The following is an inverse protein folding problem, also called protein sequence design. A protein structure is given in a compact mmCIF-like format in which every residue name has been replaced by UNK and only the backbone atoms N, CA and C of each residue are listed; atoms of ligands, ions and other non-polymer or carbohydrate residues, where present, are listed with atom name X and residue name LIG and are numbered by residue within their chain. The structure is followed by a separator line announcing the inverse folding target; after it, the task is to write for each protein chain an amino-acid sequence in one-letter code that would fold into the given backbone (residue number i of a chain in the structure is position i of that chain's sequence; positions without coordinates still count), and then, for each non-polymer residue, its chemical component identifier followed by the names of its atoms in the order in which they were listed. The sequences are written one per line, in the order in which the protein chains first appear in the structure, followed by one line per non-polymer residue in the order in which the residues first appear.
data_IF_776093262319
#
_entry.id   IF_776093262319
#
_cell.length_a   1.000
_cell.length_b   1.000
_cell.length_c   1.000
_cell.angle_alpha   90.00
_cell.angle_beta   90.00
_cell.angle_gamma   90.00
#
_symmetry.space_group_name_H-M   'P 1'
#
loop_
_entity.id
_entity.type
_entity.pdbx_description
1 polymer ?
#
# COMPACT_ATOMS: atom_id res chain seq x y z
N UNK A 1 -1.03 -3.31 11.94
CA UNK A 1 -0.45 -4.40 12.25
C UNK A 1 0.70 -5.06 12.03
N UNK A 2 1.36 -6.42 12.79
CA UNK A 2 2.92 -5.92 13.43
C UNK A 2 3.07 -6.94 12.38
N UNK A 3 4.35 -7.51 11.56
CA UNK A 3 4.64 -8.04 10.20
C UNK A 3 4.53 -9.70 11.13
N UNK A 4 4.99 -9.58 12.52
CA UNK A 4 4.84 -11.65 12.66
C UNK A 4 3.25 -11.43 13.26
N UNK A 5 2.36 -10.84 13.83
CA UNK A 5 1.43 -10.60 14.30
C UNK A 5 0.32 -10.94 12.58
N UNK A 6 0.39 -10.70 11.44
CA UNK A 6 0.11 -10.91 9.96
C UNK A 6 0.84 -12.41 9.51
N UNK A 7 2.10 -13.11 9.62
CA UNK A 7 2.48 -13.82 9.40
C UNK A 7 1.91 -14.88 10.53
N UNK A 8 1.76 -14.99 11.53
CA UNK A 8 0.76 -15.96 12.20
C UNK A 8 -0.47 -16.33 11.76
N UNK A 9 -0.93 -15.05 11.37
CA UNK A 9 -2.76 -15.23 11.29
C UNK A 9 -2.39 -15.83 9.52
N UNK A 10 -1.97 -15.51 8.66
CA UNK A 10 -1.43 -16.43 7.66
C UNK A 10 -1.42 -18.16 7.49
N UNK A 11 -0.28 -18.29 8.44
CA UNK A 11 -0.20 -19.31 8.62
C UNK A 11 -1.62 -20.58 9.54
N UNK A 12 -1.93 -19.13 10.13
CA UNK A 12 -3.23 -20.21 10.85
C UNK A 12 -3.82 -20.36 9.88
N UNK A 13 -4.13 -19.40 8.78
CA UNK A 13 -5.66 -19.43 7.90
C UNK A 13 -5.07 -20.91 6.66
N UNK A 14 -3.83 -20.71 6.35
CA UNK A 14 -3.13 -21.58 5.59
C UNK A 14 -3.60 -23.41 6.05
N UNK A 15 -3.29 -23.73 7.38
CA UNK A 15 -3.77 -24.47 8.17
C UNK A 15 -4.93 -25.08 8.06
N UNK A 16 -5.85 -23.75 8.28
CA UNK A 16 -7.68 -24.30 8.18
C UNK A 16 -7.79 -23.88 6.93
N UNK A 17 -7.11 -24.16 6.31
CA UNK A 17 -7.68 -24.40 4.62
C UNK A 17 -7.21 -25.60 3.73
N UNK A 18 -6.53 -26.24 5.06
CA UNK A 18 -5.84 -27.41 4.80
C UNK A 18 -4.48 -27.25 3.61
N UNK A 19 -3.76 -26.21 3.30
CA UNK A 19 -2.46 -26.13 2.56
C UNK A 19 -1.02 -26.09 3.16
N UNK A 20 -0.56 -26.67 3.55
CA UNK A 20 0.53 -26.99 4.73
C UNK A 20 1.75 -26.79 3.71
N UNK A 21 1.81 -26.51 2.32
CA UNK A 21 2.67 -26.43 1.24
C UNK A 21 2.59 -24.71 1.05
N UNK A 22 2.14 -23.78 1.69
CA UNK A 22 1.74 -22.87 1.94
C UNK A 22 2.87 -22.07 3.15
N UNK A 23 3.10 -23.19 4.14
CA UNK A 23 4.29 -22.36 5.32
C UNK A 23 5.54 -22.10 5.45
N UNK A 24 6.19 -23.11 4.56
CA UNK A 24 7.63 -22.70 3.94
C UNK A 24 7.18 -21.19 2.80
N UNK A 25 6.71 -21.40 2.15
CA UNK A 25 6.54 -20.00 1.41
C UNK A 25 6.30 -18.64 2.13
N UNK A 26 5.22 -19.03 2.93
CA UNK A 26 4.90 -17.79 4.32
C UNK A 26 6.22 -17.28 5.09
N UNK A 27 6.82 -18.53 5.47
CA UNK A 27 8.26 -18.09 6.69
C UNK A 27 9.25 -17.88 5.82
N UNK A 28 9.22 -17.92 4.11
CA UNK A 28 10.16 -17.09 3.34
C UNK A 28 10.12 -15.69 2.71
N UNK A 29 8.77 -15.24 2.76
CA UNK A 29 8.22 -14.03 2.66
C UNK A 29 8.24 -13.67 3.92
N UNK A 30 8.33 -13.82 5.10
CA UNK A 30 8.33 -13.28 6.15
C UNK A 30 10.16 -12.84 6.63
N UNK A 31 10.39 -13.56 6.30
CA UNK A 31 11.97 -13.65 6.65
C UNK A 31 12.54 -12.18 5.44
N UNK A 32 12.33 -12.39 4.38
CA UNK A 32 12.39 -11.66 2.91
C UNK A 32 11.67 -10.24 3.70
N UNK A 33 10.75 -9.97 3.87
CA UNK A 33 9.92 -8.69 4.13
C UNK A 33 10.55 -8.45 5.90
N UNK A 34 11.30 -8.69 6.69
CA UNK A 34 11.93 -8.36 7.91
C UNK A 34 12.92 -7.90 7.38
N UNK A 35 13.91 -8.75 6.87
CA UNK A 35 15.21 -8.03 6.11
C UNK A 35 15.47 -6.96 5.38
N UNK A 36 14.35 -7.05 4.58
CA UNK A 36 13.27 -5.44 4.02
C UNK A 36 13.38 -4.07 4.85
N UNK A 37 12.67 -4.58 5.89
CA UNK A 37 12.42 -3.32 7.02
C UNK A 37 13.35 -3.23 7.85
N UNK A 38 14.71 -4.24 8.11
CA UNK A 38 15.72 -4.18 8.92
C UNK A 38 16.72 -3.66 8.21
N UNK A 39 16.92 -3.40 6.77
CA UNK A 39 17.83 -2.46 6.11
C UNK A 39 17.94 -1.28 6.26
N UNK A 40 19.29 -0.77 6.27
CA UNK A 40 19.61 0.91 7.12
C UNK A 40 18.68 1.98 6.33
N UNK A 41 18.69 1.68 5.04
CA UNK A 41 17.86 2.57 3.98
C UNK A 41 16.31 2.54 4.27
N UNK A 42 16.11 1.85 5.10
CA UNK A 42 13.91 1.87 5.73
C UNK A 42 14.10 2.14 6.80
N UNK A 43 15.36 2.57 7.53
CA UNK A 43 15.12 3.84 8.86
C UNK A 43 14.42 4.71 8.82
N UNK A 44 15.23 5.38 7.19
CA UNK A 44 14.59 7.18 6.90
C UNK A 44 13.40 7.12 6.14
N UNK A 45 13.10 6.18 5.32
CA UNK A 45 11.78 5.95 5.07
C UNK A 45 10.52 6.62 5.68
N UNK A 46 9.94 7.56 5.81
CA UNK A 46 8.56 8.14 6.36
C UNK A 46 7.91 6.58 6.09
N UNK A 47 7.24 6.34 7.42
CA UNK A 47 5.76 5.47 7.72
C UNK A 47 4.98 6.57 7.24
N UNK A 48 4.29 7.20 5.78
CA UNK A 48 3.70 8.03 4.98
C UNK A 48 2.28 7.23 5.51
N UNK A 49 1.49 7.88 6.63
CA UNK A 49 0.25 7.83 7.03
C UNK A 49 -0.86 8.12 6.07
N UNK A 50 -0.26 8.17 4.88
CA UNK A 50 -1.22 8.52 3.64
C UNK A 50 -2.24 7.08 3.55
N UNK A 51 -3.41 6.51 5.00
CA UNK A 51 -4.41 6.28 4.67
C UNK A 51 -5.02 6.82 3.43
N UNK A 52 -6.06 5.31 2.68
CA UNK A 52 -6.95 5.78 1.65
C UNK A 52 -7.28 7.79 1.19
N UNK A 53 -7.32 8.01 0.37
CA UNK A 53 -8.81 8.93 -0.46
C UNK A 53 -8.25 10.01 -1.60
N UNK A 54 -9.37 9.60 -2.25
CA UNK A 54 -9.03 10.28 -4.03
C UNK A 54 -8.33 9.74 -5.22
N UNK A 55 -9.37 8.64 -5.50
CA UNK A 55 -9.20 8.20 -7.19
C UNK A 55 -8.85 9.36 -8.16
N UNK A 56 -8.37 9.37 -9.12
CA UNK A 56 -8.07 10.48 -9.75
C UNK A 56 -9.68 11.30 -10.44
N UNK A 57 -10.15 12.36 -9.22
CA UNK A 57 -11.25 12.51 -9.98
C UNK A 57 -11.45 14.13 -9.96
N UNK A 58 -10.50 14.84 -10.30
CA UNK A 58 -10.87 16.19 -10.56
C UNK A 58 -10.23 16.94 -11.32
N UNK A 59 -10.05 16.44 -12.52
CA UNK A 59 -9.80 16.92 -14.00
C UNK A 59 -9.85 18.53 -13.60
N UNK A 60 -9.45 19.90 -13.27
CA UNK A 60 -9.12 21.16 -13.10
C UNK A 60 -9.58 21.57 -14.67
N UNK A 61 -11.32 21.20 -14.92
CA UNK A 61 -11.79 21.81 -16.30
C UNK A 61 -11.54 23.25 -15.97
N UNK A 62 -10.49 23.86 -15.96
CA UNK A 62 -10.31 25.24 -16.20
C UNK A 62 -10.49 25.78 -17.48
N UNK A 63 -12.14 25.82 -18.18
CA UNK A 63 -12.16 26.16 -19.22
C UNK A 63 -11.54 27.73 -19.47
N UNK A 64 -10.70 28.53 -19.96
CA UNK A 64 -10.61 29.71 -19.75
C UNK A 64 -11.88 30.26 -20.48
N UNK A 65 -12.38 31.09 -20.00
CA UNK A 65 -13.38 32.09 -20.31
C UNK A 65 -12.98 33.12 -21.03
N UNK A 66 -13.85 33.11 -22.38
CA UNK A 66 -13.68 34.20 -23.46
C UNK A 66 -14.13 35.73 -23.26
N UNK A 67 -13.05 36.76 -23.31
CA UNK A 67 -13.75 37.91 -23.03
C UNK A 67 -14.79 38.44 -23.63
N UNK A 68 -15.54 39.66 -22.82
CA UNK A 68 -16.98 40.07 -23.84
C UNK A 68 -16.21 41.37 -25.00
N UNK A 69 -16.78 41.21 -25.82
CA UNK A 69 -17.04 42.40 -27.01
C UNK A 69 -18.20 42.91 -26.35
N UNK A 70 -17.92 44.30 -26.44
CA UNK A 70 -18.77 44.88 -25.72
C UNK A 70 -19.42 45.98 -27.36
N UNK A 71 -20.26 45.86 -27.05
CA UNK A 71 -20.92 47.24 -28.27
C UNK A 71 -20.50 47.69 -29.84
N UNK A 72 -21.78 47.75 -30.62
CA UNK A 72 -22.26 48.58 -31.58
C UNK A 72 -23.38 48.62 -31.19
#
# INVERSE_FOLDING_TARGET
MRLDDWCEQARRDAALRGLPDLDPLLDMLFRATRALRAADWAREAPADPAEGAAGPGAADDKRPSAPPEGRR
#
